data_IF_551557635302
#
_entry.id   IF_551557635302
#
_cell.length_a   1.000
_cell.length_b   1.000
_cell.length_c   1.000
_cell.angle_alpha   90.00
_cell.angle_beta   90.00
_cell.angle_gamma   90.00
#
_symmetry.space_group_name_H-M   'P 1'
#
loop_
_entity.id
_entity.type
_entity.pdbx_description
1 polymer ?
#
# COMPACT_ATOMS: atom_id res chain seq x y z
N UNK A 1 29.78 -24.10 13.66
CA UNK A 1 29.29 -24.07 15.25
C UNK A 1 27.95 -23.06 15.01
N UNK A 2 28.70 -21.83 14.39
CA UNK A 2 27.54 -20.72 14.22
C UNK A 2 26.21 -21.34 13.61
N UNK A 3 26.62 -21.98 12.54
CA UNK A 3 24.79 -22.55 11.37
C UNK A 3 24.60 -23.32 12.48
N UNK A 4 25.08 -24.22 13.07
CA UNK A 4 24.07 -24.98 13.93
C UNK A 4 23.21 -23.70 15.26
N UNK A 5 23.79 -23.06 15.93
CA UNK A 5 22.95 -22.14 16.39
C UNK A 5 22.23 -21.30 16.00
N UNK A 6 22.41 -20.81 15.00
CA UNK A 6 21.40 -19.38 13.97
C UNK A 6 20.12 -20.36 13.61
N UNK A 7 20.18 -21.82 13.03
CA UNK A 7 18.94 -22.98 12.85
C UNK A 7 18.00 -23.12 14.06
N UNK A 8 19.38 -23.56 15.20
CA UNK A 8 18.68 -23.73 16.82
C UNK A 8 17.74 -22.53 17.00
N UNK A 9 17.69 -21.45 17.05
CA UNK A 9 17.84 -19.81 17.31
C UNK A 9 16.11 -20.05 16.32
N UNK A 10 16.45 -20.16 15.12
CA UNK A 10 15.44 -19.97 14.13
C UNK A 10 14.17 -20.72 14.48
N UNK A 11 14.33 -22.15 14.49
CA UNK A 11 13.34 -22.81 15.47
C UNK A 11 12.89 -23.29 16.75
N UNK A 12 13.46 -21.67 17.57
CA UNK A 12 12.95 -21.15 18.70
C UNK A 12 12.22 -19.77 18.79
N UNK A 13 12.27 -19.30 17.32
CA UNK A 13 11.71 -18.28 16.90
C UNK A 13 10.08 -18.59 16.37
N UNK A 14 9.58 -18.97 17.58
CA UNK A 14 7.93 -19.31 17.41
C UNK A 14 6.74 -18.29 16.81
N UNK A 15 7.24 -17.24 17.29
CA UNK A 15 6.16 -15.92 17.19
C UNK A 15 6.09 -15.57 15.56
N UNK A 16 6.70 -16.01 14.80
CA UNK A 16 6.15 -15.29 13.47
C UNK A 16 6.43 -13.84 13.40
N UNK A 17 6.14 -13.20 12.85
CA UNK A 17 6.31 -12.08 12.62
C UNK A 17 5.63 -10.71 13.75
N UNK A 18 7.33 -10.06 14.04
CA UNK A 18 6.89 -9.13 15.15
C UNK A 18 6.62 -7.78 14.80
N UNK A 19 6.22 -6.70 15.21
CA UNK A 19 6.15 -5.56 14.81
C UNK A 19 5.62 -4.50 16.18
N UNK A 20 5.98 -2.94 15.98
CA UNK A 20 5.41 -2.14 16.70
C UNK A 20 5.12 -0.80 16.01
N UNK A 21 4.80 0.22 16.30
CA UNK A 21 4.57 1.64 15.75
C UNK A 21 5.30 2.76 17.32
N UNK A 22 6.70 3.24 16.74
CA UNK A 22 6.15 4.33 17.72
C UNK A 22 5.97 5.60 17.52
N UNK A 23 6.27 6.78 18.36
CA UNK A 23 5.54 7.59 18.19
C UNK A 23 3.82 7.94 17.26
N UNK A 24 3.12 7.16 17.63
CA UNK A 24 1.95 6.54 16.45
C UNK A 24 1.02 8.08 15.81
N UNK A 25 0.94 9.07 16.64
CA UNK A 25 0.33 10.52 16.44
C UNK A 25 1.25 11.72 16.11
N UNK A 26 2.50 11.62 16.16
CA UNK A 26 3.62 12.58 15.53
C UNK A 26 4.31 12.47 14.79
N UNK A 27 5.10 13.66 14.25
CA UNK A 27 6.17 14.01 13.06
C UNK A 27 6.98 12.87 13.91
N UNK A 28 7.30 12.08 12.90
CA UNK A 28 8.26 10.95 13.21
C UNK A 28 8.04 9.73 13.76
N UNK A 29 7.09 9.28 12.65
CA UNK A 29 5.81 7.89 13.26
C UNK A 29 6.64 6.74 12.77
N UNK A 30 7.03 5.67 13.50
CA UNK A 30 8.12 4.96 13.31
C UNK A 30 7.11 3.43 13.11
N UNK A 31 7.03 2.96 12.16
CA UNK A 31 6.22 1.26 11.96
C UNK A 31 7.19 0.60 11.71
N UNK A 32 7.47 -0.44 12.40
CA UNK A 32 8.39 -1.77 11.88
C UNK A 32 7.69 -3.47 12.22
N UNK A 33 7.83 -3.67 11.10
CA UNK A 33 7.68 -5.28 11.10
C UNK A 33 8.97 -6.06 10.73
N UNK A 34 9.26 -6.68 11.59
CA UNK A 34 9.81 -7.79 12.20
C UNK A 34 9.37 -9.18 11.12
N UNK A 35 10.28 -9.34 9.74
CA UNK A 35 9.67 -11.02 9.50
C UNK A 35 10.60 -11.73 9.05
N UNK A 36 10.34 -12.82 9.79
CA UNK A 36 11.62 -14.13 9.60
C UNK A 36 11.56 -14.77 8.31
N UNK A 37 12.72 -14.80 7.94
CA UNK A 37 12.85 -15.89 6.78
C UNK A 37 12.19 -16.96 6.78
N UNK A 38 11.90 -17.57 5.55
CA UNK A 38 11.29 -18.73 5.08
C UNK A 38 12.59 -19.83 5.77
N UNK A 39 11.86 -20.60 6.48
CA UNK A 39 13.39 -21.88 6.52
C UNK A 39 13.27 -22.18 5.56
N UNK A 40 14.83 -22.27 5.11
CA UNK A 40 15.61 -23.29 3.68
C UNK A 40 16.40 -24.11 4.31
N UNK A 41 16.86 -25.23 4.35
CA UNK A 41 18.00 -26.46 5.01
C UNK A 41 19.18 -25.35 5.08
N UNK A 42 19.29 -25.38 3.96
CA UNK A 42 20.85 -25.01 3.29
C UNK A 42 21.02 -23.46 3.06
N UNK A 43 19.91 -22.72 3.49
CA UNK A 43 20.28 -21.23 2.85
C UNK A 43 20.67 -20.42 4.31
N UNK A 44 21.49 -19.33 3.87
CA UNK A 44 20.94 -17.55 4.62
C UNK A 44 20.18 -16.97 4.21
N UNK A 45 18.88 -17.35 4.84
CA UNK A 45 17.93 -16.29 4.09
C UNK A 45 18.08 -15.17 5.85
N UNK A 46 18.30 -13.66 4.98
CA UNK A 46 18.20 -12.71 6.24
C UNK A 46 16.28 -12.99 6.80
N UNK A 47 16.61 -11.87 7.96
CA UNK A 47 15.07 -11.22 8.34
C UNK A 47 15.28 -10.15 7.99
N UNK A 48 14.11 -9.69 7.55
CA UNK A 48 13.10 -8.30 6.59
C UNK A 48 12.81 -7.99 7.95
N UNK A 49 13.15 -6.59 7.92
CA UNK A 49 12.95 -5.31 8.64
C UNK A 49 11.91 -4.30 7.67
N UNK A 50 10.87 -4.60 7.87
CA UNK A 50 10.04 -3.65 6.74
C UNK A 50 9.70 -1.96 7.69
N UNK A 51 10.20 -1.08 7.72
CA UNK A 51 10.66 0.53 8.06
C UNK A 51 9.17 1.31 7.08
N UNK A 52 7.83 1.74 7.91
CA UNK A 52 6.77 2.63 7.07
C UNK A 52 6.46 1.92 6.12
N UNK A 53 6.47 1.05 6.04
CA UNK A 53 6.19 0.27 4.74
C UNK A 53 7.07 0.47 3.32
N UNK A 54 8.28 1.24 3.45
CA UNK A 54 9.17 1.73 2.54
C UNK A 54 10.25 0.98 2.20
N UNK A 55 10.94 1.16 3.58
CA UNK A 55 12.16 0.38 3.39
C UNK A 55 12.30 -1.36 3.50
N UNK A 56 12.83 -1.81 3.43
CA UNK A 56 13.07 -3.23 3.03
C UNK A 56 14.80 -3.26 3.60
N UNK A 57 15.06 -3.39 4.63
CA UNK A 57 16.16 -3.79 5.37
C UNK A 57 16.70 -5.17 5.96
N UNK A 58 17.38 -5.97 4.88
CA UNK A 58 17.99 -7.37 5.29
C UNK A 58 18.57 -6.93 6.83
N UNK A 59 18.13 -7.98 7.89
CA UNK A 59 19.37 -8.06 9.30
C UNK A 59 19.81 -9.40 9.29
N UNK A 60 20.95 -9.38 9.63
CA UNK A 60 21.07 -10.27 10.50
C UNK A 60 20.49 -11.15 11.66
N UNK A 61 21.15 -12.01 12.09
CA UNK A 61 20.50 -13.19 12.86
C UNK A 61 20.19 -12.46 14.62
N UNK A 62 21.44 -11.75 15.21
CA UNK A 62 21.56 -11.52 15.89
C UNK A 62 20.88 -9.99 16.10
N UNK A 63 20.77 -8.63 15.13
CA UNK A 63 20.47 -7.67 15.43
C UNK A 63 18.53 -7.76 15.46
N UNK A 64 17.95 -9.02 14.51
CA UNK A 64 17.13 -9.45 14.77
C UNK A 64 16.18 -9.94 15.59
N UNK A 65 17.29 -10.52 16.68
CA UNK A 65 16.53 -11.35 18.07
C UNK A 65 17.06 -9.87 18.75
N UNK A 66 17.75 -9.00 18.28
CA UNK A 66 17.90 -7.56 19.22
C UNK A 66 16.41 -6.42 19.14
N UNK A 67 16.15 -6.82 17.93
CA UNK A 67 15.38 -5.97 17.57
C UNK A 67 13.90 -6.32 17.84
N UNK A 68 13.67 -7.53 18.09
CA UNK A 68 12.34 -8.71 18.10
C UNK A 68 12.19 -8.44 19.28
N UNK A 69 13.69 -8.56 20.64
CA UNK A 69 13.09 -8.24 21.90
C UNK A 69 12.67 -6.62 22.09
N UNK A 70 13.95 -6.15 21.57
CA UNK A 70 12.89 -4.44 21.49
C UNK A 70 11.35 -4.30 21.42
N UNK A 71 10.93 -4.58 20.49
CA UNK A 71 9.79 -4.37 20.50
C UNK A 71 8.53 -5.50 20.94
N UNK A 72 8.74 -6.21 21.44
CA UNK A 72 8.39 -7.15 22.55
C UNK A 72 8.07 -6.26 23.92
N UNK A 73 9.45 -5.60 23.90
CA UNK A 73 8.95 -4.41 25.40
C UNK A 73 8.15 -3.72 25.47
N UNK A 74 8.86 -3.10 24.26
CA UNK A 74 7.81 -2.22 23.72
C UNK A 74 6.21 -2.00 23.67
N UNK A 75 5.88 -3.10 23.37
CA UNK A 75 4.55 -3.43 22.69
C UNK A 75 3.48 -3.91 24.49
N UNK A 76 4.95 -4.26 25.16
CA UNK A 76 4.47 -4.47 26.86
C UNK A 76 3.64 -2.82 27.23
N UNK A 77 3.85 -1.92 26.39
CA UNK A 77 3.02 -0.18 26.73
C UNK A 77 1.98 -0.34 26.75
N UNK A 78 1.34 -1.11 25.14
CA UNK A 78 0.10 -1.10 24.66
C UNK A 78 -0.14 0.21 24.13
N UNK A 79 0.82 1.19 23.34
CA UNK A 79 0.67 2.41 23.14
C UNK A 79 0.74 3.43 23.68
N UNK A 80 0.70 3.21 25.14
CA UNK A 80 0.74 4.47 26.09
C UNK A 80 2.37 5.13 26.13
N UNK A 81 2.18 6.32 26.25
CA UNK A 81 3.76 7.19 25.97
C UNK A 81 4.56 6.84 27.08
N UNK A 82 5.58 6.73 26.31
CA UNK A 82 6.84 6.15 26.87
C UNK A 82 7.77 7.78 27.73
N UNK A 83 8.16 7.76 28.67
CA UNK A 83 9.22 8.69 29.22
C UNK A 83 10.89 7.81 28.71
N UNK A 84 11.61 9.04 29.11
CA UNK A 84 13.20 8.64 29.13
C UNK A 84 13.10 7.35 30.03
N UNK A 85 12.98 7.09 31.18
CA UNK A 85 12.76 5.98 32.23
C UNK A 85 12.01 4.74 31.97
N UNK A 86 11.20 5.14 30.65
CA UNK A 86 10.61 4.03 30.63
C UNK A 86 11.33 3.24 29.29
N UNK A 87 11.74 4.16 28.04
CA UNK A 87 12.33 3.96 26.92
C UNK A 87 13.55 3.44 27.62
N UNK A 88 14.54 3.37 28.51
CA UNK A 88 15.73 3.17 29.51
C UNK A 88 15.31 1.89 29.66
N UNK A 89 14.34 1.34 30.39
CA UNK A 89 13.65 0.05 31.08
C UNK A 89 13.62 -0.72 29.67
N UNK A 90 12.64 -0.43 28.55
CA UNK A 90 12.66 -1.22 27.45
C UNK A 90 13.77 -1.69 26.79
N UNK A 91 15.15 -0.90 26.80
CA UNK A 91 16.25 -0.87 26.31
C UNK A 91 17.04 -2.02 27.14
N UNK A 92 17.20 -1.41 28.36
CA UNK A 92 17.69 -2.77 29.11
C UNK A 92 16.94 -4.24 29.14
N UNK A 93 16.27 -4.21 29.20
CA UNK A 93 15.09 -5.51 28.92
C UNK A 93 15.66 -6.16 27.59
N UNK A 94 15.71 -5.97 26.75
CA UNK A 94 16.03 -5.90 24.90
C UNK A 94 17.23 -6.54 25.37
N UNK A 95 18.12 -5.46 25.95
CA UNK A 95 19.50 -6.24 26.32
C UNK A 95 19.72 -7.27 26.70
N UNK A 96 19.75 -7.54 27.93
CA UNK A 96 19.87 -8.78 29.20
C UNK A 96 19.46 -9.81 28.15
N UNK A 97 18.02 -10.17 27.92
CA UNK A 97 17.10 -10.73 26.96
C UNK A 97 18.16 -11.72 26.15
N UNK A 98 18.62 -10.53 25.27
CA UNK A 98 19.48 -11.03 23.91
C UNK A 98 20.59 -11.77 24.54
N UNK A 99 21.24 -10.87 25.53
CA UNK A 99 22.69 -11.55 26.08
C UNK A 99 21.95 -12.81 26.64
N UNK A 100 21.20 -13.07 27.18
CA UNK A 100 21.04 -14.94 27.18
C UNK A 100 20.98 -15.52 26.15
N UNK A 101 20.49 -15.32 25.14
CA UNK A 101 20.59 -16.04 24.23
C UNK A 101 21.98 -15.72 23.39
N UNK A 102 22.96 -14.63 23.63
CA UNK A 102 24.23 -14.43 22.81
C UNK A 102 25.17 -13.78 24.11
N UNK A 103 26.16 -14.72 23.54
CA UNK A 103 27.53 -14.45 24.70
C UNK A 103 28.34 -13.28 23.90
N UNK A 104 27.33 -11.95 24.17
CA UNK A 104 27.95 -10.54 23.49
C UNK A 104 27.67 -9.80 24.81
N UNK A 105 29.16 -9.11 24.88
CA UNK A 105 28.61 -7.82 26.20
C UNK A 105 27.81 -6.95 26.05
N UNK A 106 26.88 -6.79 27.04
CA UNK A 106 25.57 -5.83 27.28
C UNK A 106 26.22 -4.12 26.46
N UNK A 107 26.98 -3.71 26.72
CA UNK A 107 27.73 -2.52 26.40
C UNK A 107 27.72 -2.79 24.44
N UNK A 108 28.14 -3.63 24.12
CA UNK A 108 28.13 -4.05 22.61
C UNK A 108 26.49 -3.83 21.90
N UNK A 109 26.14 -4.82 22.88
CA UNK A 109 24.03 -5.19 22.44
C UNK A 109 23.53 -3.97 22.35
N UNK A 110 24.06 -3.11 23.72
CA UNK A 110 23.57 -1.47 23.95
C UNK A 110 23.45 -0.66 22.61
N UNK A 111 24.69 -0.73 22.14
CA UNK A 111 25.44 0.93 20.57
C UNK A 111 24.56 0.01 19.78
N UNK A 112 24.92 -1.26 19.58
CA UNK A 112 24.02 -1.66 18.26
C UNK A 112 22.66 -1.65 18.09
N UNK A 113 21.97 -1.52 19.44
CA UNK A 113 20.35 -1.15 19.66
C UNK A 113 20.39 0.65 19.07
N UNK A 114 21.22 1.11 19.78
CA UNK A 114 20.85 2.49 19.77
C UNK A 114 21.38 3.05 18.33
N UNK A 115 21.98 2.67 17.74
CA UNK A 115 22.64 2.41 16.18
C UNK A 115 21.25 2.17 15.18
N UNK A 116 21.03 1.22 15.89
CA UNK A 116 19.46 0.57 14.85
C UNK A 116 18.45 1.63 15.73
N UNK A 117 18.36 2.06 16.14
CA UNK A 117 17.05 3.06 16.65
C UNK A 117 17.48 4.28 16.17
N UNK A 118 18.51 5.27 16.04
CA UNK A 118 18.97 5.90 15.28
C UNK A 118 18.29 6.18 13.89
N UNK A 119 18.66 5.33 13.17
CA UNK A 119 18.83 4.94 11.55
C UNK A 119 17.28 4.85 11.69
N UNK A 120 16.33 3.90 12.31
CA UNK A 120 14.85 3.99 12.24
C UNK A 120 14.55 5.31 11.88
N UNK A 121 14.89 6.34 13.55
CA UNK A 121 14.13 7.30 13.62
C UNK A 121 14.73 8.64 12.23
N UNK A 122 16.01 8.37 12.33
CA UNK A 122 16.57 9.27 10.73
C UNK A 122 15.39 8.92 9.58
N UNK A 123 15.24 7.63 9.12
CA UNK A 123 14.61 7.23 7.77
C UNK A 123 13.24 7.21 8.17
N UNK A 124 12.44 7.57 9.58
CA UNK A 124 11.37 8.18 9.54
C UNK A 124 11.24 9.70 9.81
N UNK A 125 12.18 10.53 9.56
CA UNK A 125 12.15 11.80 9.38
C UNK A 125 12.83 12.06 8.29
N UNK A 126 12.49 11.11 7.48
CA UNK A 126 12.92 11.02 5.57
C UNK A 126 14.29 11.37 5.08
N UNK A 127 15.35 10.83 6.26
CA UNK A 127 16.27 10.53 5.69
C UNK A 127 17.37 9.33 5.36
N UNK A 128 17.86 9.30 4.22
CA UNK A 128 18.07 8.16 3.59
C UNK A 128 18.77 7.28 5.00
N UNK A 129 18.23 5.61 4.90
CA UNK A 129 19.09 4.48 5.64
C UNK A 129 20.38 4.61 5.61
N UNK A 130 21.18 5.50 6.48
CA UNK A 130 23.08 5.92 6.68
C UNK A 130 23.50 4.16 7.26
N UNK A 131 24.32 3.81 6.86
CA UNK A 131 25.16 2.90 7.46
C UNK A 131 25.28 1.40 6.44
N UNK A 132 25.98 0.31 7.02
CA UNK A 132 26.27 -0.68 6.53
C UNK A 132 25.15 -1.89 5.73
N UNK A 133 24.16 -1.52 5.79
CA UNK A 133 22.66 -1.76 5.53
C UNK A 133 22.05 -1.14 4.11
N UNK A 134 22.15 -1.65 2.92
CA UNK A 134 21.54 -1.46 2.17
C UNK A 134 19.89 -1.90 1.60
N UNK A 135 19.19 -1.41 1.41
CA UNK A 135 17.71 -1.28 1.38
C UNK A 135 17.83 -2.28 0.25
N UNK A 136 16.88 -3.30 0.23
CA UNK A 136 17.02 -4.29 -0.82
C UNK A 136 15.16 -3.37 -1.63
N UNK A 137 15.67 -3.76 -3.12
CA UNK A 137 14.44 -3.93 -3.83
C UNK A 137 13.56 -4.60 -3.70
N UNK A 138 12.02 -4.83 -3.77
CA UNK A 138 11.48 -5.53 -3.59
C UNK A 138 11.61 -6.45 -4.42
N UNK A 139 12.19 -6.60 -5.80
CA UNK A 139 12.29 -7.73 -6.50
C UNK A 139 13.38 -8.59 -5.72
N UNK A 140 14.46 -7.75 -5.17
CA UNK A 140 15.53 -8.52 -4.40
C UNK A 140 14.77 -9.06 -3.12
N UNK A 141 13.57 -9.14 -2.49
CA UNK A 141 13.34 -9.32 -1.74
C UNK A 141 12.08 -10.53 -1.81
N UNK A 142 11.41 -10.53 -3.04
CA UNK A 142 10.63 -11.66 -3.60
C UNK A 142 11.05 -12.75 -3.49
N UNK A 143 12.26 -13.55 -3.70
CA UNK A 143 12.39 -14.89 -3.10
C UNK A 143 12.02 -15.36 -1.60
N UNK A 144 12.22 -14.32 -0.82
CA UNK A 144 12.32 -14.29 0.49
C UNK A 144 10.71 -14.04 1.15
N UNK A 145 9.75 -13.43 0.36
CA UNK A 145 8.60 -13.01 0.94
C UNK A 145 7.68 -14.29 1.00
N UNK A 146 6.81 -13.81 2.23
CA UNK A 146 6.14 -15.45 2.96
C UNK A 146 4.22 -14.52 2.09
N UNK A 147 4.37 -13.29 1.42
CA UNK A 147 2.96 -12.94 1.43
C UNK A 147 3.47 -11.55 0.59
N UNK A 148 2.11 -11.03 -0.47
CA UNK A 148 2.70 -9.57 -0.80
C UNK A 148 3.02 -8.23 -0.04
N UNK A 149 3.39 -7.32 -0.40
CA UNK A 149 3.65 -5.76 0.36
C UNK A 149 2.92 -5.31 0.56
N UNK A 150 1.55 -5.37 0.02
CA UNK A 150 0.44 -4.70 0.54
C UNK A 150 -0.28 -5.31 -0.28
N UNK A 151 -1.75 -5.78 0.88
CA UNK A 151 -3.14 -6.12 0.71
C UNK A 151 -4.23 -5.33 0.70
N UNK A 152 -5.38 -5.08 -0.92
CA UNK A 152 -6.28 -4.11 -0.91
C UNK A 152 -7.16 -5.28 -0.38
N UNK A 153 -7.77 -4.49 0.64
CA UNK A 153 -9.20 -5.11 1.42
C UNK A 153 -10.41 -4.32 0.57
N UNK A 154 -11.14 -4.81 -0.75
CA UNK A 154 -12.43 -4.28 -0.78
C UNK A 154 -13.73 -4.34 0.18
N UNK A 155 -13.56 -3.61 0.80
CA UNK A 155 -14.30 -3.73 2.10
C UNK A 155 -16.20 -3.22 1.72
N UNK A 156 -15.85 -2.92 0.43
CA UNK A 156 -17.32 -2.30 0.25
C UNK A 156 -17.61 -2.75 -1.88
N UNK A 157 -18.53 -3.77 -1.57
CA UNK A 157 -18.86 -4.00 -2.88
C UNK A 157 -19.67 -3.08 -3.57
N UNK A 158 -19.33 -3.25 -4.67
CA UNK A 158 -19.96 -2.40 -6.42
C UNK A 158 -21.68 -2.72 -6.32
N UNK A 159 -21.96 -3.31 -5.69
CA UNK A 159 -23.49 -3.80 -6.08
C UNK A 159 -24.01 -3.89 -4.79
N UNK A 160 -24.93 -3.75 -4.30
CA UNK A 160 -25.94 -4.26 -2.86
C UNK A 160 -26.53 -5.51 -3.04
N UNK A 161 -26.92 -6.61 -2.47
CA UNK A 161 -27.58 -7.90 -2.23
C UNK A 161 -29.04 -8.04 -3.24
N UNK A 162 -28.96 -6.71 -3.20
CA UNK A 162 -30.33 -6.93 -4.08
C UNK A 162 -30.48 -6.66 -5.89
N UNK A 163 -28.38 -6.19 -5.94
CA UNK A 163 -28.19 -6.13 -7.47
C UNK A 163 -28.11 -4.78 -7.90
N UNK A 164 -28.91 -3.86 -6.79
CA UNK A 164 -28.48 -2.33 -6.77
C UNK A 164 -26.90 -1.27 -7.07
N UNK A 165 -26.99 -0.54 -7.61
CA UNK A 165 -25.46 0.09 -7.52
C UNK A 165 -25.71 0.37 -6.08
N UNK A 166 -23.73 -0.18 -5.25
CA UNK A 166 -23.55 0.34 -4.19
C UNK A 166 -22.93 1.36 -3.79
N UNK A 167 -22.15 2.21 -4.88
CA UNK A 167 -21.04 3.42 -4.71
C UNK A 167 -22.34 4.23 -4.44
N UNK A 168 -21.40 5.54 -4.13
CA UNK A 168 -22.17 6.41 -4.42
C UNK A 168 -21.63 7.77 -5.74
N UNK A 169 -20.94 7.07 -6.40
CA UNK A 169 -20.81 7.47 -7.80
C UNK A 169 -20.92 6.60 -9.26
N UNK A 170 -20.98 6.84 -10.12
CA UNK A 170 -21.21 5.71 -11.11
C UNK A 170 -20.34 6.64 -12.05
N UNK A 171 -19.01 6.66 -11.69
CA UNK A 171 -17.82 6.89 -12.78
C UNK A 171 -17.78 6.31 -13.95
N UNK A 172 -17.31 7.01 -15.11
CA UNK A 172 -17.66 6.55 -16.34
C UNK A 172 -16.10 5.34 -16.85
N UNK A 173 -15.05 5.28 -15.97
CA UNK A 173 -14.15 4.36 -16.24
C UNK A 173 -13.76 3.74 -15.06
N UNK A 174 -15.29 3.36 -14.44
CA UNK A 174 -14.68 2.65 -13.42
C UNK A 174 -14.51 0.98 -13.82
N UNK A 175 -13.20 0.65 -13.24
CA UNK A 175 -12.52 -0.75 -13.84
C UNK A 175 -13.53 -1.90 -12.64
N UNK A 176 -14.12 -1.64 -11.68
CA UNK A 176 -14.87 -2.67 -10.78
C UNK A 176 -16.16 -3.06 -11.35
N UNK A 177 -16.93 -1.58 -12.04
CA UNK A 177 -18.07 -2.28 -12.39
C UNK A 177 -18.21 -3.02 -13.42
N UNK A 178 -19.49 -4.11 -12.96
CA UNK A 178 -20.26 -5.08 -13.30
C UNK A 178 -19.07 -6.38 -13.30
N UNK A 179 -17.67 -6.45 -12.83
CA UNK A 179 -17.09 -7.00 -12.50
C UNK A 179 -17.57 -8.75 -11.42
N UNK A 180 -17.32 -9.86 -11.57
CA UNK A 180 -17.57 -10.52 -10.83
C UNK A 180 -17.32 -10.41 -9.23
N UNK A 181 -16.15 -10.61 -9.02
CA UNK A 181 -15.55 -10.47 -8.27
C UNK A 181 -15.71 -8.86 -7.42
N UNK A 182 -16.17 -8.52 -8.05
CA UNK A 182 -16.69 -6.62 -7.11
C UNK A 182 -17.87 -6.22 -6.99
N UNK A 183 -18.59 -7.73 -6.64
CA UNK A 183 -20.10 -7.66 -6.75
C UNK A 183 -20.74 -8.87 -5.84
N UNK A 184 -20.05 -9.33 -5.04
CA UNK A 184 -20.20 -10.42 -3.54
C UNK A 184 -20.89 -9.96 -2.36
N UNK A 185 -20.96 -10.69 -1.64
CA UNK A 185 -21.78 -10.28 -0.20
C UNK A 185 -21.17 -10.07 0.07
N UNK A 186 -21.11 -8.94 0.55
CA UNK A 186 -20.49 -8.02 1.87
C UNK A 186 -19.99 -8.47 2.79
N UNK A 187 -18.94 -9.09 3.25
CA UNK A 187 -18.62 -9.32 4.94
C UNK A 187 -18.42 -9.06 5.94
N UNK A 188 -18.88 -8.79 6.91
CA UNK A 188 -19.12 -8.17 8.28
C UNK A 188 -17.97 -7.78 8.92
N UNK A 189 -17.67 -7.40 10.01
CA UNK A 189 -17.06 -6.21 10.93
C UNK A 189 -16.11 -7.76 11.67
N UNK A 190 -16.70 -8.61 12.15
CA UNK A 190 -16.14 -9.59 12.36
C UNK A 190 -15.53 -10.43 11.63
N UNK A 191 -16.06 -11.31 10.94
CA UNK A 191 -15.66 -11.75 9.39
C UNK A 191 -14.08 -10.90 8.14
N UNK A 192 -13.90 -9.70 8.63
CA UNK A 192 -12.96 -8.60 8.51
C UNK A 192 -11.83 -8.84 9.12
N UNK A 193 -12.26 -8.71 10.31
CA UNK A 193 -11.11 -9.29 11.26
C UNK A 193 -10.35 -10.18 10.96
N UNK A 194 -11.24 -11.35 11.29
CA UNK A 194 -10.53 -12.57 11.23
C UNK A 194 -9.37 -12.56 9.66
N UNK A 195 -9.76 -12.13 8.59
CA UNK A 195 -9.08 -11.69 7.61
C UNK A 195 -7.87 -10.76 7.73
N UNK A 196 -7.91 -9.59 8.36
CA UNK A 196 -6.86 -8.95 8.88
C UNK A 196 -5.61 -9.55 9.82
N UNK A 197 -6.48 -10.32 10.49
CA UNK A 197 -5.71 -11.30 11.51
C UNK A 197 -4.53 -12.68 11.01
N UNK A 198 -5.47 -13.33 9.83
CA UNK A 198 -4.88 -13.78 8.85
C UNK A 198 -3.64 -13.12 8.10
N UNK A 199 -4.08 -11.82 7.67
CA UNK A 199 -3.03 -10.82 7.14
C UNK A 199 -2.06 -10.49 7.90
N UNK A 200 -1.88 -10.23 8.82
CA UNK A 200 -0.78 -10.16 9.72
C UNK A 200 -0.40 -11.24 10.42
N UNK A 201 -0.56 -12.63 11.01
CA UNK A 201 0.18 -13.95 10.69
C UNK A 201 0.77 -13.95 9.26
N UNK A 202 0.09 -13.53 8.39
CA UNK A 202 1.07 -13.93 6.97
C UNK A 202 2.25 -12.93 7.03
N UNK A 203 2.23 -12.11 7.60
CA UNK A 203 4.02 -11.04 7.61
C UNK A 203 3.59 -10.21 5.99
N UNK A 204 1.94 -9.93 6.07
CA UNK A 204 1.51 -8.42 4.82
C UNK A 204 1.77 -7.01 5.84
N UNK A 205 2.85 -5.93 5.54
CA UNK A 205 3.32 -5.04 6.35
C UNK A 205 2.43 -4.00 5.69
N UNK A 206 1.39 -4.29 4.89
CA UNK A 206 0.19 -2.71 4.23
C UNK A 206 -1.03 -3.10 4.05
N UNK A 207 -1.93 -2.58 4.48
CA UNK A 207 -3.19 -2.70 3.99
C UNK A 207 -3.68 -1.47 3.53
N UNK A 208 -4.65 -1.55 2.58
CA UNK A 208 -5.71 -0.70 1.73
C UNK A 208 -7.08 -1.01 1.87
N UNK A 209 -8.02 0.10 2.66
CA UNK A 209 -9.00 -0.53 2.32
C UNK A 209 -9.99 0.53 1.25
N UNK A 210 -10.51 0.10 0.41
CA UNK A 210 -11.22 -0.02 -1.07
C UNK A 210 -12.29 -0.64 -1.26
N UNK A 211 -12.84 -0.72 -2.51
CA UNK A 211 -14.14 -1.39 -2.97
C UNK A 211 -14.92 -0.33 -3.50
N UNK A 212 -15.60 -0.32 -3.73
CA UNK A 212 -16.87 0.38 -4.65
C UNK A 212 -16.63 2.10 -3.66
N UNK A 213 -17.27 2.14 -2.58
CA UNK A 213 -16.15 2.98 -2.17
C UNK A 213 -16.58 2.50 -0.55
N UNK A 214 -15.48 2.65 0.01
CA UNK A 214 -15.38 2.41 1.80
C UNK A 214 -15.67 3.12 2.61
N UNK A 215 -15.75 4.42 2.35
CA UNK A 215 -16.66 5.44 3.53
C UNK A 215 -18.07 5.13 3.85
N UNK A 216 -18.70 4.28 2.81
CA UNK A 216 -19.92 4.43 2.99
C UNK A 216 -20.11 2.83 3.85
N UNK A 217 -19.46 2.44 4.12
CA UNK A 217 -19.23 1.29 5.48
C UNK A 217 -19.36 2.58 7.09
N UNK A 218 -20.21 1.48 7.63
CA UNK A 218 -20.91 2.27 9.19
C UNK A 218 -19.44 2.13 9.89
N UNK A 219 -18.54 0.63 9.92
CA UNK A 219 -17.80 0.08 10.35
C UNK A 219 -16.44 0.23 10.39
N UNK A 220 -16.02 0.86 9.05
CA UNK A 220 -14.98 1.58 8.50
C UNK A 220 -13.57 1.84 9.57
N UNK A 221 -13.97 2.63 10.33
CA UNK A 221 -13.25 3.30 11.64
C UNK A 221 -12.86 2.03 12.35
N UNK A 222 -13.78 1.36 12.69
CA UNK A 222 -13.68 0.13 13.45
C UNK A 222 -12.34 -0.53 12.68
N UNK A 223 -12.62 -0.98 11.92
CA UNK A 223 -11.56 -1.83 11.08
C UNK A 223 -10.82 -1.09 10.78
N UNK A 224 -10.00 0.24 10.22
CA UNK A 224 -8.73 0.71 10.38
C UNK A 224 -8.23 1.09 12.12
N UNK A 225 -8.85 0.91 13.01
CA UNK A 225 -8.34 1.03 14.37
C UNK A 225 -7.61 -0.79 14.22
N UNK A 226 -8.70 -1.76 14.01
CA UNK A 226 -8.58 -2.71 14.30
C UNK A 226 -6.52 -3.10 13.44
N UNK A 227 -6.84 -2.40 12.23
CA UNK A 227 -5.41 -2.62 11.77
C UNK A 227 -4.42 -1.91 11.92
N UNK A 228 -4.36 -1.22 12.87
CA UNK A 228 -3.33 -0.38 13.90
C UNK A 228 -1.41 -0.88 13.15
N UNK A 229 -1.87 -2.04 13.06
CA UNK A 229 -0.65 -3.30 13.24
C UNK A 229 0.03 -2.57 11.62
N UNK A 230 -0.55 -3.10 10.75
CA UNK A 230 -0.22 -2.52 9.62
C UNK A 230 -0.21 -0.84 9.04
N UNK A 231 0.39 -0.86 8.33
CA UNK A 231 0.24 0.50 7.25
C UNK A 231 -0.98 0.70 6.94
N UNK A 232 -1.88 1.52 7.14
CA UNK A 232 -2.94 1.58 6.84
C UNK A 232 -3.16 2.77 5.64
N UNK A 233 -3.72 2.37 4.41
CA UNK A 233 -4.39 3.26 3.55
C UNK A 233 -5.80 3.33 3.73
N UNK A 234 -6.48 4.10 2.75
CA UNK A 234 -7.69 4.27 2.27
C UNK A 234 -7.61 4.88 1.15
N UNK A 235 -8.51 4.03 0.13
CA UNK A 235 -8.66 4.67 -1.20
C UNK A 235 -10.31 5.40 -1.29
N UNK A 236 -10.48 6.55 -1.73
CA UNK A 236 -11.92 6.84 -2.06
C UNK A 236 -12.21 8.06 -3.03
N UNK A 237 -13.13 8.26 -3.14
CA UNK A 237 -13.92 9.66 -3.60
C UNK A 237 -13.79 10.72 -2.87
N UNK A 238 -13.60 10.63 -2.22
CA UNK A 238 -13.60 11.97 -0.80
C UNK A 238 -14.79 12.41 -0.24
N UNK A 239 -16.18 12.20 -0.81
CA UNK A 239 -17.28 12.76 -1.12
C UNK A 239 -18.09 12.83 0.92
N UNK A 240 -17.69 11.68 1.16
CA UNK A 240 -18.41 11.51 2.42
C UNK A 240 -17.15 11.65 3.60
N UNK A 241 -15.84 12.32 3.17
CA UNK A 241 -14.68 12.74 4.14
C UNK A 241 -14.74 13.48 5.05
N UNK A 242 -16.12 13.78 5.90
CA UNK A 242 -16.73 15.18 6.68
C UNK A 242 -15.22 14.97 7.84
N UNK A 243 -15.21 16.47 8.72
CA UNK A 243 -14.39 16.73 9.26
C UNK A 243 -14.01 15.65 10.36
N UNK A 244 -15.16 15.52 10.63
CA UNK A 244 -15.62 14.61 11.90
C UNK A 244 -14.79 12.92 11.54
N UNK A 245 -15.19 12.49 10.74
CA UNK A 245 -15.00 11.22 9.70
C UNK A 245 -13.20 11.27 9.45
N UNK A 246 -12.80 12.16 9.24
CA UNK A 246 -11.22 12.33 8.86
C UNK A 246 -10.66 12.61 9.96
N UNK A 247 -11.06 12.76 11.30
CA UNK A 247 -10.44 13.03 12.87
C UNK A 247 -10.70 11.67 13.21
N UNK A 248 -11.60 11.09 13.00
CA UNK A 248 -11.75 9.54 13.57
C UNK A 248 -11.07 8.71 13.08
N UNK A 249 -10.88 8.70 11.84
CA UNK A 249 -9.76 7.89 10.54
C UNK A 249 -8.09 7.96 11.53
N UNK A 250 -8.11 9.61 11.78
CA UNK A 250 -6.85 10.02 11.98
C UNK A 250 -6.74 9.43 13.52
N UNK A 251 -7.77 9.32 14.26
CA UNK A 251 -7.41 8.79 15.60
C UNK A 251 -7.33 7.69 15.63
N UNK A 252 -8.23 6.85 14.54
CA UNK A 252 -7.84 5.27 14.61
C UNK A 252 -6.48 4.94 13.70
N UNK A 253 -5.46 5.78 13.91
CA UNK A 253 -4.28 5.61 12.91
C UNK A 253 -4.14 5.30 11.47
N UNK A 254 -5.32 5.87 10.19
CA UNK A 254 -5.25 5.71 9.48
C UNK A 254 -3.82 6.95 9.04
N UNK A 255 -2.82 5.87 8.31
CA UNK A 255 -1.35 6.64 7.58
C UNK A 255 -1.60 7.35 6.35
N UNK A 256 -2.26 7.08 5.59
CA UNK A 256 -2.49 7.99 4.22
C UNK A 256 -4.08 7.69 4.06
N UNK A 257 -4.48 8.50 3.02
CA UNK A 257 -5.88 8.67 1.90
C UNK A 257 -5.33 9.02 0.81
N UNK A 258 -5.56 8.60 0.00
CA UNK A 258 -5.88 8.77 -1.53
C UNK A 258 -7.16 8.86 -1.89
N UNK A 259 -7.18 9.90 -2.30
CA UNK A 259 -8.53 10.62 -3.15
C UNK A 259 -8.42 10.70 -4.60
N UNK A 260 -9.50 10.18 -5.05
CA UNK A 260 -9.72 10.35 -6.44
C UNK A 260 -10.36 11.61 -7.34
N UNK A 261 -9.88 12.36 -7.80
CA UNK A 261 -10.52 13.92 -8.68
C UNK A 261 -9.61 13.89 -10.12
N UNK A 262 -10.70 14.08 -11.22
CA UNK A 262 -10.40 14.02 -12.43
C UNK A 262 -9.69 15.31 -13.20
N UNK A 263 -10.93 16.36 -12.18
CA UNK A 263 -10.10 17.59 -13.05
C UNK A 263 -10.38 18.61 -12.15
N UNK A 264 -9.42 19.86 -12.62
CA UNK A 264 -9.90 20.94 -12.07
C UNK A 264 -11.25 21.65 -12.11
N UNK A 265 -11.75 21.31 -13.55
CA UNK A 265 -12.90 21.45 -13.78
C UNK A 265 -13.84 21.19 -13.34
N UNK A 266 -15.43 21.64 -12.80
CA UNK A 266 -16.01 20.97 -11.85
C UNK A 266 -16.95 19.93 -13.01
N UNK A 267 -17.34 20.43 -14.19
CA UNK A 267 -18.35 20.36 -15.14
C UNK A 267 -17.85 18.73 -15.80
N UNK A 268 -15.88 18.64 -15.70
CA UNK A 268 -15.73 17.41 -16.42
C UNK A 268 -15.63 16.63 -15.02
N UNK A 269 -15.19 17.03 -14.25
CA UNK A 269 -15.07 15.73 -12.99
C UNK A 269 -16.04 15.33 -12.72
N UNK A 270 -17.19 16.36 -12.57
CA UNK A 270 -19.03 15.76 -12.52
C UNK A 270 -19.50 14.57 -13.43
N UNK A 271 -19.15 15.09 -14.82
CA UNK A 271 -19.30 14.25 -16.31
C UNK A 271 -18.61 12.62 -16.08
N UNK A 272 -16.98 13.08 -15.58
CA UNK A 272 -16.28 11.45 -14.97
C UNK A 272 -16.50 10.47 -14.51
N UNK A 273 -17.19 11.31 -13.22
CA UNK A 273 -17.77 10.65 -11.87
C UNK A 273 -18.93 10.55 -11.67
N UNK A 274 -20.39 10.46 -12.88
CA UNK A 274 -21.30 10.79 -13.05
C UNK A 274 -22.19 11.34 -11.90
N UNK A 275 -22.23 12.28 -11.67
CA UNK A 275 -22.60 13.10 -10.64
C UNK A 275 -22.61 14.35 -10.45
N UNK A 276 -23.75 15.45 -10.73
CA UNK A 276 -23.70 16.47 -10.09
C UNK A 276 -23.66 17.44 -8.91
N UNK A 277 -22.19 18.08 -8.73
CA UNK A 277 -21.70 18.28 -7.17
C UNK A 277 -20.60 17.67 -6.65
N UNK A 278 -20.42 16.59 -7.63
CA UNK A 278 -19.51 15.46 -7.11
C UNK A 278 -17.72 16.75 -6.54
N UNK A 279 -17.39 17.34 -7.55
CA UNK A 279 -16.24 17.82 -7.83
C UNK A 279 -16.08 19.36 -6.39
N UNK A 280 -17.46 19.53 -5.89
CA UNK A 280 -17.57 20.29 -4.43
C UNK A 280 -17.27 19.50 -3.10
N UNK A 281 -17.66 18.76 -3.50
CA UNK A 281 -17.72 17.48 -2.72
C UNK A 281 -16.42 16.76 -2.25
N UNK A 282 -15.73 16.50 -3.36
CA UNK A 282 -14.72 15.93 -3.10
C UNK A 282 -13.27 16.43 -2.90
N UNK A 283 -13.49 17.90 -3.15
CA UNK A 283 -12.37 18.77 -3.06
C UNK A 283 -12.73 19.48 -1.47
N UNK A 284 -14.01 19.52 -1.35
CA UNK A 284 -13.73 19.77 0.11
C UNK A 284 -13.58 18.33 1.11
N UNK A 285 -13.63 17.49 0.55
CA UNK A 285 -12.81 16.02 1.52
C UNK A 285 -11.65 15.87 1.12
N UNK A 286 -11.01 16.53 0.43
CA UNK A 286 -9.43 16.77 0.27
C UNK A 286 -8.72 17.93 1.33
N UNK A 287 -9.56 18.89 1.75
CA UNK A 287 -9.25 19.46 2.56
C UNK A 287 -9.46 19.13 3.80
N UNK A 288 -11.37 18.91 4.05
CA UNK A 288 -11.31 18.21 5.48
C UNK A 288 -10.24 16.95 5.67
N UNK A 289 -9.62 16.02 4.86
CA UNK A 289 -8.38 15.11 5.14
C UNK A 289 -6.65 16.28 5.89
N UNK A 290 -6.99 16.65 4.78
CA UNK A 290 -5.41 17.53 4.85
C UNK A 290 -5.83 18.64 6.31
N UNK A 291 -6.89 18.67 6.46
CA UNK A 291 -7.01 20.13 8.02
C UNK A 291 -6.92 18.84 9.49
N UNK A 292 -7.88 17.56 9.02
CA UNK A 292 -7.34 16.42 9.91
C UNK A 292 -5.92 15.63 10.56
N UNK A 293 -4.91 16.26 9.24
CA UNK A 293 -3.61 16.15 9.62
C UNK A 293 -3.33 14.61 8.62
N UNK A 294 -3.93 14.15 8.11
CA UNK A 294 -3.98 12.73 7.39
C UNK A 294 -3.20 12.85 5.92
N UNK A 295 -2.04 12.29 5.72
CA UNK A 295 -1.41 12.46 4.59
C UNK A 295 -1.92 11.94 3.16
N UNK A 296 -2.40 13.06 2.84
CA UNK A 296 -3.30 12.98 0.99
C UNK A 296 -2.00 12.77 0.38
N UNK A 297 -2.73 11.95 -0.51
CA UNK A 297 -2.65 12.20 -2.11
C UNK A 297 -3.59 11.83 -3.05
N UNK A 298 -3.35 12.55 -4.09
CA UNK A 298 -4.58 12.51 -5.11
C UNK A 298 -4.00 11.67 -6.68
N UNK A 299 -5.23 11.36 -6.85
CA UNK A 299 -4.93 10.33 -7.71
C UNK A 299 -5.95 10.62 -8.75
N UNK A 300 -4.78 11.02 -10.20
CA UNK A 300 -5.79 11.36 -11.44
C UNK A 300 -6.05 10.22 -12.49
N UNK A 301 -7.02 9.06 -12.73
CA UNK A 301 -6.90 8.50 -13.64
C UNK A 301 -6.96 9.33 -14.91
N UNK A 302 -5.76 9.44 -15.88
CA UNK A 302 -5.65 10.28 -17.39
C UNK A 302 -6.63 10.13 -18.37
N UNK A 303 -7.14 10.60 -18.80
CA UNK A 303 -8.16 10.21 -20.33
C UNK A 303 -7.89 11.47 -20.93
N UNK A 304 -8.98 11.62 -22.62
CA UNK A 304 -9.03 12.81 -23.14
C UNK A 304 -9.63 13.30 -23.25
N UNK A 305 -10.56 13.62 -21.68
CA UNK A 305 -11.49 14.46 -21.44
C UNK A 305 -10.60 15.27 -20.51
N UNK A 306 -9.72 14.99 -20.25
CA UNK A 306 -9.06 15.67 -18.54
C UNK A 306 -7.35 15.51 -18.94
N UNK A 307 -6.92 16.26 -20.37
CA UNK A 307 -5.61 16.33 -20.60
C UNK A 307 -5.12 17.69 -20.22
N UNK A 308 -5.39 18.83 -19.65
CA UNK A 308 -5.43 19.52 -19.41
C UNK A 308 -4.57 19.59 -17.32
N UNK A 309 -3.92 18.04 -17.45
CA UNK A 309 -3.54 17.83 -16.14
C UNK A 309 -3.00 18.97 -15.10
N UNK A 310 -2.49 19.68 -16.02
CA UNK A 310 -0.98 21.20 -15.51
C UNK A 310 -2.03 21.98 -14.62
N UNK A 311 -3.65 22.34 -14.75
CA UNK A 311 -4.64 22.83 -14.19
C UNK A 311 -4.78 22.17 -13.20
N UNK A 312 -5.18 21.00 -13.46
CA UNK A 312 -5.30 20.05 -12.51
C UNK A 312 -4.10 20.08 -10.88
N UNK A 313 -3.13 20.08 -11.50
CA UNK A 313 -2.21 20.74 -10.60
C UNK A 313 -1.97 21.20 -9.69
N UNK A 314 -1.93 22.92 -10.18
CA UNK A 314 -2.10 23.96 -10.00
C UNK A 314 -3.10 24.48 -8.83
N UNK A 315 -4.47 23.50 -9.42
CA UNK A 315 -5.38 23.67 -8.05
C UNK A 315 -5.17 22.74 -7.03
N UNK A 316 -4.55 21.46 -7.24
CA UNK A 316 -3.97 20.46 -6.43
C UNK A 316 -2.94 21.19 -5.22
N UNK A 317 -2.12 22.20 -5.62
CA UNK A 317 -0.98 22.85 -4.81
C UNK A 317 -1.42 24.18 -4.25
N UNK A 318 -2.71 24.79 -4.79
CA UNK A 318 -3.36 25.90 -4.46
C UNK A 318 -4.10 24.92 -3.13
N UNK A 319 -4.32 23.86 -2.81
CA UNK A 319 -5.24 23.13 -1.62
C UNK A 319 -4.60 22.57 -0.75
N UNK A 320 -2.86 22.41 -1.30
CA UNK A 320 -1.83 22.17 -0.22
C UNK A 320 -1.70 20.94 -0.27
N UNK A 321 -2.11 20.26 -1.43
CA UNK A 321 -1.54 18.90 -1.57
C UNK A 321 0.03 18.46 -1.95
N UNK A 322 0.31 17.51 -1.36
CA UNK A 322 2.05 17.59 -1.91
C UNK A 322 2.25 16.37 -2.48
N UNK A 323 1.41 15.30 -2.49
CA UNK A 323 1.58 13.91 -3.69
C UNK A 323 0.57 13.97 -4.28
N UNK A 324 1.17 13.83 -5.39
CA UNK A 324 -0.06 13.33 -6.65
C UNK A 324 0.66 12.25 -7.13
N UNK A 325 -0.66 11.15 -7.79
CA UNK A 325 -0.48 10.44 -8.89
C UNK A 325 -1.42 10.28 -9.95
N UNK A 326 -0.72 9.98 -10.68
CA UNK A 326 -1.31 9.50 -11.89
C UNK A 326 -1.40 7.98 -12.72
N UNK A 327 -2.14 7.75 -13.59
CA UNK A 327 -2.31 6.73 -14.17
C UNK A 327 -3.33 6.58 -15.62
N UNK A 328 -3.17 5.72 -16.58
CA UNK A 328 -3.87 5.49 -17.44
C UNK A 328 -5.34 4.92 -16.93
N UNK A 329 -6.24 4.41 -17.98
CA UNK A 329 -7.28 3.92 -17.91
C UNK A 329 -7.28 2.40 -17.82
N UNK A 330 -7.35 1.55 -16.88
CA UNK A 330 -8.15 0.00 -16.27
C UNK A 330 -8.85 -0.76 -17.59
N UNK A 331 -8.86 -1.20 -18.62
CA UNK A 331 -9.14 -1.53 -19.68
C UNK A 331 -10.48 -2.79 -18.89
N UNK A 332 -10.89 -2.43 -18.12
CA UNK A 332 -12.04 -3.29 -17.18
C UNK A 332 -12.99 -2.59 -17.33
N UNK A 333 -14.67 -3.45 -16.91
CA UNK A 333 -15.41 -2.64 -16.28
C UNK A 333 -16.11 -1.60 -17.15
N UNK A 334 -16.66 -0.71 -16.63
CA UNK A 334 -16.95 0.61 -17.61
C UNK A 334 -15.99 1.50 -18.71
N UNK A 335 -14.54 0.99 -18.06
CA UNK A 335 -13.26 1.94 -18.99
C UNK A 335 -13.29 0.85 -20.37
N UNK A 336 -13.44 -0.71 -20.46
CA UNK A 336 -13.44 -1.74 -21.25
C UNK A 336 -15.08 -1.45 -22.06
N UNK A 337 -16.05 -0.57 -22.07
CA UNK A 337 -17.50 -0.39 -22.86
C UNK A 337 -16.87 0.63 -23.88
N UNK A 338 -17.43 0.33 -25.44
CA UNK A 338 -16.96 1.05 -26.37
C UNK A 338 -16.98 2.30 -26.60
N UNK A 339 -17.40 3.16 -25.84
CA UNK A 339 -17.34 4.82 -25.65
C UNK A 339 -16.17 5.31 -24.86
N UNK A 340 -15.49 4.68 -24.02
CA UNK A 340 -14.51 4.72 -23.12
C UNK A 340 -13.07 3.98 -23.79
N UNK A 341 -13.62 2.91 -24.41
CA UNK A 341 -11.75 2.79 -25.08
C UNK A 341 -11.54 4.04 -26.18
N UNK A 342 -12.22 5.05 -26.44
CA UNK A 342 -12.21 5.65 -27.27
C UNK A 342 -11.77 6.95 -25.95
N UNK A 343 -11.69 7.24 -25.10
CA UNK A 343 -11.04 8.05 -23.91
C UNK A 343 -9.45 7.47 -23.42
N UNK A 344 -8.95 6.62 -24.20
CA UNK A 344 -7.57 6.02 -24.06
C UNK A 344 -6.61 7.02 -24.18
N UNK A 345 -5.53 6.90 -23.81
CA UNK A 345 -4.46 8.29 -24.26
C UNK A 345 -3.41 7.24 -24.76
N UNK A 346 -3.13 7.73 -26.21
CA UNK A 346 -1.61 6.89 -26.91
C UNK A 346 -0.60 7.54 -25.76
N UNK A 347 0.64 6.41 -25.99
CA UNK A 347 1.59 6.94 -25.49
C UNK A 347 2.46 8.38 -25.48
N UNK A 348 2.17 8.37 -26.76
CA UNK A 348 2.80 9.97 -27.09
C UNK A 348 1.99 11.12 -26.37
N UNK A 349 0.67 11.12 -26.33
CA UNK A 349 -0.11 12.15 -25.62
C UNK A 349 0.22 11.82 -23.69
N UNK A 350 0.46 10.54 -23.23
CA UNK A 350 0.82 10.32 -22.04
C UNK A 350 1.90 11.10 -21.62
N UNK A 351 2.89 10.91 -22.65
CA UNK A 351 4.49 11.65 -22.48
C UNK A 351 3.84 12.88 -22.51
N UNK A 352 3.60 13.97 -22.98
CA UNK A 352 3.19 14.74 -23.37
C UNK A 352 2.99 15.97 -21.98
N UNK A 353 1.63 14.82 -21.11
CA UNK A 353 0.93 15.69 -19.82
C UNK A 353 1.95 15.11 -19.22
N UNK A 354 3.20 14.25 -18.97
CA UNK A 354 3.68 13.79 -18.13
C UNK A 354 4.97 14.98 -18.22
N UNK A 355 5.48 15.02 -18.89
CA UNK A 355 6.70 16.06 -19.23
C UNK A 355 6.26 17.53 -18.35
N UNK A 356 4.75 17.62 -19.14
CA UNK A 356 4.41 19.32 -18.21
C UNK A 356 3.95 18.98 -16.60
N UNK A 357 3.44 17.62 -16.59
CA UNK A 357 3.09 17.59 -15.15
C UNK A 357 4.28 17.56 -13.77
N UNK A 358 5.60 17.19 -14.33
CA UNK A 358 6.97 16.88 -13.63
C UNK A 358 7.75 18.30 -13.65
N UNK A 359 7.40 19.09 -14.77
CA UNK A 359 7.83 20.73 -14.70
C UNK A 359 7.09 21.33 -13.62
N UNK A 360 5.72 21.32 -14.07
CA UNK A 360 4.83 22.26 -12.10
C UNK A 360 5.14 21.11 -11.14
N UNK A 361 5.09 20.08 -11.11
CA UNK A 361 5.53 19.14 -9.54
C UNK A 361 7.40 20.04 -9.13
N UNK A 362 7.93 20.25 -10.02
CA UNK A 362 9.57 20.38 -9.72
C UNK A 362 9.59 21.88 -9.45
N UNK A 363 8.22 22.89 -9.59
CA UNK A 363 8.27 24.32 -9.61
C UNK A 363 7.40 24.31 -8.65
N UNK A 364 6.32 23.35 -7.47
CA UNK A 364 5.78 23.60 -6.27
C UNK A 364 5.85 22.64 -5.47
N UNK A 365 7.12 22.17 -5.23
CA UNK A 365 7.87 20.77 -4.48
C UNK A 365 6.94 19.97 -4.31
N UNK A 366 5.51 19.84 -5.15
CA UNK A 366 4.87 18.47 -5.21
C UNK A 366 5.76 17.45 -5.74
N UNK A 367 5.53 15.66 -5.50
CA UNK A 367 5.68 14.63 -5.87
C UNK A 367 4.95 13.84 -6.43
N UNK A 368 5.21 13.84 -8.03
CA UNK A 368 4.30 13.04 -9.10
C UNK A 368 4.52 11.63 -8.82
N UNK A 369 3.92 10.77 -9.08
CA UNK A 369 3.74 9.34 -9.37
C UNK A 369 3.08 9.52 -10.63
N UNK A 370 3.92 8.25 -11.92
CA UNK A 370 2.62 7.52 -12.32
C UNK A 370 2.78 5.76 -11.87
N UNK A 371 1.45 5.30 -12.21
CA UNK A 371 1.19 4.34 -11.91
C UNK A 371 0.69 3.38 -13.09
N UNK A 372 0.68 1.83 -12.95
CA UNK A 372 0.06 0.91 -14.24
C UNK A 372 -1.29 1.11 -14.00
N UNK A 373 -2.49 0.91 -14.78
CA UNK A 373 -1.67 0.54 -16.16
C UNK A 373 -1.05 1.52 -17.18
N UNK A 374 -1.12 2.61 -16.38
CA UNK A 374 -0.35 3.48 -17.25
C UNK A 374 0.99 3.26 -18.49
N UNK A 375 1.41 3.71 -19.53
CA UNK A 375 1.94 3.82 -20.74
C UNK A 375 2.66 4.99 -20.98
N UNK A 376 3.83 5.13 -21.02
CA UNK A 376 4.71 5.75 -21.37
C UNK A 376 5.91 5.88 -21.57
N UNK A 377 6.85 6.17 -22.68
CA UNK A 377 8.43 5.48 -22.79
C UNK A 377 9.02 5.71 -21.88
N UNK A 378 9.51 4.51 -21.02
CA UNK A 378 11.16 4.03 -19.95
C UNK A 378 12.10 5.07 -19.93
N UNK A 379 12.33 5.32 -21.59
CA UNK A 379 13.01 6.50 -21.61
C UNK A 379 13.07 7.97 -20.60
N UNK A 380 12.15 8.37 -21.12
CA UNK A 380 11.21 9.79 -20.87
C UNK A 380 10.79 9.37 -19.24
N UNK A 381 10.10 8.57 -18.86
CA UNK A 381 9.79 8.32 -17.42
C UNK A 381 11.31 8.79 -16.38
N UNK A 382 12.35 8.30 -16.75
CA UNK A 382 13.83 7.98 -16.13
C UNK A 382 14.25 9.77 -16.42
N UNK A 383 14.20 9.97 -17.66
CA UNK A 383 14.72 11.33 -17.54
C UNK A 383 13.64 12.57 -16.63
N UNK A 384 12.68 12.19 -16.34
CA UNK A 384 11.76 12.98 -15.91
C UNK A 384 12.08 13.02 -14.41
N UNK A 385 12.66 11.88 -13.87
CA UNK A 385 12.96 11.21 -12.57
C UNK A 385 11.34 10.88 -12.31
N UNK A 386 10.49 10.23 -12.71
CA UNK A 386 9.38 9.68 -12.33
C UNK A 386 9.44 8.29 -12.49
N UNK A 387 8.99 7.44 -11.43
CA UNK A 387 9.12 5.96 -11.40
C UNK A 387 8.09 4.97 -12.75
N UNK A 388 9.02 4.37 -13.45
CA UNK A 388 8.54 3.68 -14.01
C UNK A 388 7.30 2.71 -13.63
N UNK A 389 5.82 2.72 -14.07
CA UNK A 389 5.21 1.85 -13.26
C UNK A 389 5.55 0.40 -13.72
N UNK A 390 5.54 -0.56 -12.72
CA UNK A 390 5.44 -1.95 -13.16
C UNK A 390 3.66 -2.88 -12.73
N UNK A 391 3.56 -4.08 -13.49
CA UNK A 391 2.62 -4.88 -12.60
C UNK A 391 3.01 -5.44 -11.34
N UNK A 392 1.95 -4.81 -10.52
CA UNK A 392 2.96 -5.54 -9.04
C UNK A 392 2.13 -6.61 -8.60
N UNK A 393 0.80 -7.45 -9.40
CA UNK A 393 -0.20 -8.68 -9.03
C UNK A 393 1.00 -9.54 -8.60
N UNK A 394 0.39 -9.85 -7.48
CA UNK A 394 0.62 -11.29 -6.54
C UNK A 394 2.37 -10.89 -5.99
N UNK A 395 2.97 -9.52 -5.72
CA UNK A 395 4.47 -9.30 -5.67
C UNK A 395 4.00 -7.99 -5.51
N UNK A 396 3.86 -7.15 -5.02
CA UNK A 396 3.49 -5.95 -4.65
C UNK A 396 2.22 -5.61 -4.21
N UNK A 397 1.40 -6.23 -4.61
CA UNK A 397 -0.33 -6.08 -4.02
C UNK A 397 -0.87 -7.78 -4.50
N UNK A 398 -1.96 -7.96 -3.86
CA UNK A 398 -3.10 -8.60 -3.97
C UNK A 398 -4.30 -8.05 -3.33
N UNK A 399 -5.22 -8.58 -3.40
CA UNK A 399 -6.47 -7.94 -3.10
C UNK A 399 -7.24 -9.17 -2.73
N UNK A 400 -8.42 -8.78 -1.62
CA UNK A 400 -9.66 -9.47 -1.15
C UNK A 400 -10.87 -8.73 -1.45
N UNK A 401 -11.27 -9.79 -1.76
CA UNK A 401 -13.02 -9.08 -2.49
C UNK A 401 -13.97 -8.91 -1.19
N UNK A 402 -15.04 -8.18 -1.72
CA UNK A 402 -15.73 -8.29 -0.42
C UNK A 402 -16.70 -9.30 -0.22
N UNK A 403 -16.51 -10.42 -0.56
CA UNK A 403 -17.51 -11.83 0.31
C UNK A 403 -16.28 -12.75 0.31
N UNK A 404 -14.65 -11.93 0.63
CA UNK A 404 -13.53 -12.97 1.22
C UNK A 404 -12.85 -13.60 -0.19
N UNK A 405 -12.68 -13.44 -1.03
CA UNK A 405 -11.54 -13.87 -2.36
C UNK A 405 -10.57 -12.70 -2.42
N UNK A 406 -9.36 -14.15 -2.40
CA UNK A 406 -8.14 -13.52 -2.69
C UNK A 406 -8.07 -13.78 -4.13
N UNK A 407 -7.52 -12.46 -5.06
CA UNK A 407 -7.20 -12.54 -6.49
C UNK A 407 -5.70 -11.48 -6.49
N UNK A 408 -5.53 -11.84 -7.93
CA UNK A 408 -4.10 -10.88 -8.07
C UNK A 408 -3.95 -9.42 -7.85
N UNK A 409 -5.12 -8.62 -8.38
CA UNK A 409 -4.83 -7.38 -7.31
C UNK A 409 -6.36 -6.77 -7.55
N UNK A 410 -6.45 -5.79 -7.29
CA UNK A 410 -7.83 -4.71 -7.26
C UNK A 410 -8.73 -4.66 -8.38
N UNK A 411 -7.80 -4.66 -9.33
CA UNK A 411 -8.02 -4.24 -10.53
C UNK A 411 -8.88 -5.50 -11.08
N UNK A 412 -7.84 -6.87 -10.90
CA UNK A 412 -7.99 -8.17 -11.53
C UNK A 412 -8.96 -8.86 -11.17
N UNK A 413 -10.98 -8.79 -11.69
CA UNK A 413 -12.12 -9.17 -10.67
C UNK A 413 -12.75 -9.69 -12.49
N UNK A 414 -11.89 -10.21 -13.05
CA UNK A 414 -12.35 -11.30 -14.14
C UNK A 414 -12.00 -12.27 -14.38
N UNK A 415 -11.99 -13.74 -13.09
CA UNK A 415 -11.97 -14.73 -13.40
C UNK A 415 -10.55 -15.70 -12.96
N UNK A 416 -10.17 -14.70 -12.05
CA UNK A 416 -8.81 -15.33 -11.62
C UNK A 416 -9.26 -15.28 -9.83
N UNK A 417 -9.58 -16.23 -9.66
CA UNK A 417 -9.54 -16.23 -8.10
C UNK A 417 -8.60 -17.41 -7.45
N UNK A 418 -7.37 -17.04 -6.48
CA UNK A 418 -6.35 -17.81 -5.96
C UNK A 418 -7.01 -18.09 -4.68
N UNK A 419 -7.96 -18.31 -4.23
CA UNK A 419 -8.68 -19.14 -2.59
C UNK A 419 -9.61 -18.11 -1.69
N UNK A 420 -10.09 -18.37 -1.12
CA UNK A 420 -11.25 -17.99 -0.15
C UNK A 420 -10.24 -17.48 1.45
N UNK A 421 -10.38 -16.31 1.50
CA UNK A 421 -9.51 -16.14 2.57
C UNK A 421 -10.50 -16.73 3.93
N UNK A 422 -11.66 -17.12 4.11
CA UNK A 422 -12.77 -17.85 5.24
C UNK A 422 -12.44 -18.95 5.55
N UNK A 423 -11.75 -19.71 4.39
CA UNK A 423 -11.94 -21.19 4.40
C UNK A 423 -10.15 -21.62 4.24
N UNK A 424 -9.86 -21.31 2.94
CA UNK A 424 -8.16 -22.16 2.65
C UNK A 424 -7.20 -21.41 3.44
N UNK A 425 -5.97 -22.16 3.83
CA UNK A 425 -5.05 -21.60 4.24
C UNK A 425 -3.82 -20.85 3.40
N UNK A 426 -3.69 -19.82 4.22
CA UNK A 426 -2.80 -18.49 3.62
C UNK A 426 -1.50 -18.95 2.49
N UNK A 427 -1.20 -20.30 3.06
CA UNK A 427 -0.20 -21.20 2.35
C UNK A 427 -0.52 -21.29 0.84
N UNK A 428 -1.70 -22.48 1.28
CA UNK A 428 -2.32 -22.58 -0.25
C UNK A 428 -2.44 -21.48 -1.35
N UNK A 429 -3.12 -20.58 -0.59
CA UNK A 429 -3.54 -18.98 -1.68
C UNK A 429 -2.17 -18.82 -1.84
N UNK A 430 -1.10 -18.37 -1.20
CA UNK A 430 0.25 -17.73 -1.55
C UNK A 430 0.77 -18.89 -2.50
N UNK A 431 1.18 -20.09 -2.61
CA UNK A 431 1.59 -21.43 -3.27
C UNK A 431 0.63 -21.67 -4.80
N UNK A 432 -0.74 -20.65 -4.66
CA UNK A 432 -1.70 -20.86 -5.46
C UNK A 432 -1.11 -20.95 -7.12
N UNK A 433 -1.06 -21.71 -7.95
CA UNK A 433 -0.33 -22.13 -9.49
C UNK A 433 -0.21 -20.55 -9.79
N UNK A 434 -1.17 -20.06 -10.02
CA UNK A 434 -1.57 -18.91 -11.01
C UNK A 434 -0.20 -18.02 -9.81
N UNK A 435 -0.86 -18.23 -8.93
CA UNK A 435 0.01 -16.32 -7.87
C UNK A 435 1.38 -17.18 -8.34
N UNK A 436 1.51 -18.33 -8.32
CA UNK A 436 3.23 -17.99 -8.33
C UNK A 436 3.55 -17.84 -9.68
N UNK A 437 2.94 -17.75 -11.06
CA UNK A 437 3.41 -17.81 -12.32
C UNK A 437 3.32 -16.03 -12.40
N UNK A 438 2.51 -15.39 -11.77
CA UNK A 438 2.31 -13.87 -11.76
C UNK A 438 3.56 -13.56 -11.45
N UNK A 439 3.24 -13.62 -10.10
CA UNK A 439 4.87 -13.16 -9.49
C UNK A 439 6.23 -13.35 -9.56
N UNK A 440 6.49 -14.72 -10.87
CA UNK A 440 7.59 -14.79 -11.52
C UNK A 440 7.55 -14.06 -12.91
N UNK A 441 6.70 -13.33 -13.15
CA UNK A 441 7.47 -12.53 -14.16
C UNK A 441 8.38 -11.44 -14.35
N UNK A 442 9.16 -11.46 -15.00
CA UNK A 442 10.30 -10.93 -15.23
C UNK A 442 10.11 -9.47 -15.31
N UNK A 443 11.27 -8.50 -15.24
CA UNK A 443 11.30 -7.00 -15.03
C UNK A 443 10.23 -6.45 -16.33
N UNK A 444 10.44 -7.09 -17.61
CA UNK A 444 9.93 -6.47 -18.88
C UNK A 444 8.66 -7.15 -19.30
N UNK A 445 8.40 -8.43 -18.75
CA UNK A 445 6.88 -8.70 -18.81
C UNK A 445 6.12 -8.02 -17.99
N UNK A 446 6.42 -7.14 -16.47
CA UNK A 446 5.80 -6.56 -15.61
C UNK A 446 5.72 -4.90 -15.92
N UNK A 447 6.30 -4.71 -17.09
CA UNK A 447 6.38 -3.26 -17.38
C UNK A 447 4.72 -3.37 -18.32
N UNK A 448 4.09 -4.36 -18.69
CA UNK A 448 2.79 -4.04 -18.92
C UNK A 448 1.48 -5.51 -17.97
N UNK A 449 0.66 -4.35 -17.85
CA UNK A 449 -0.25 -4.75 -17.05
C UNK A 449 -1.29 -5.46 -18.20
N UNK A 450 -1.03 -7.31 -17.64
CA UNK A 450 -2.11 -8.36 -18.36
C UNK A 450 -3.50 -7.60 -18.89
N UNK A 451 -3.62 -7.16 -17.78
CA UNK A 451 -5.49 -6.18 -18.10
C UNK A 451 -5.80 -5.58 -19.16
N UNK A 452 -4.72 -5.04 -19.48
CA UNK A 452 -4.72 -4.52 -20.84
C UNK A 452 -4.39 -5.73 -22.37
N UNK A 453 -6.09 -5.43 -22.79
CA UNK A 453 -6.20 -6.57 -23.65
C UNK A 453 -5.89 -5.96 -25.34
N UNK A 454 -4.74 -6.25 -26.09
CA UNK A 454 -3.94 -5.59 -27.12
C UNK A 454 -5.30 -5.10 -28.18
N UNK A 455 -6.17 -5.00 -28.08
CA UNK A 455 -6.88 -4.28 -28.73
C UNK A 455 -6.55 -3.00 -29.91
N UNK A 456 -5.96 -2.25 -29.14
CA UNK A 456 -5.30 -0.92 -29.08
C UNK A 456 -3.79 -1.10 -30.04
N UNK A 457 -3.14 -1.99 -30.11
CA UNK A 457 -1.96 -2.19 -30.49
C UNK A 457 -1.86 -2.57 -32.19
N UNK A 458 -2.76 -2.98 -32.88
CA UNK A 458 -3.31 -3.13 -33.95
C UNK A 458 -3.21 -2.04 -35.44
N UNK A 459 -3.00 -0.98 -34.60
CA UNK A 459 -3.74 0.44 -35.54
C UNK A 459 -2.15 1.70 -35.18
N UNK A 460 -0.89 0.84 -35.30
CA UNK A 460 0.10 1.97 -35.41
C UNK A 460 1.77 1.85 -35.54
N UNK A 461 1.82 0.75 -36.40
CA UNK A 461 2.99 0.64 -37.17
C UNK A 461 2.38 0.88 -38.46
N UNK A 462 2.48 1.77 -38.92
CA UNK A 462 3.38 2.42 -39.99
C UNK A 462 3.86 3.62 -40.44
#
# INVERSE_FOLDING_TARGET
MVLKREAAAYRAWKEGVVHTTLNPKGPGAVRIHLIPPKYRPFGKNPYAMILNGYYILPLGYSWAVLLGNFIREVNRYDGRPMDEKDMEKVVTAAVERTGKSYRVPEEQLRGDLEEMLAMLYGAACGEEPSGEIEPLSLREYAPHMTAPYRMDLMVSAMTKADGGWNCNLQCRHCYAAGQPEAEGKELNTEQWKKIIDRLKSAGVPQVTFTGGEPTQRRDLVELVAYSRWFVTRLNTNGILLTPDLCRELYEASLDSVQITLYSWDSGIHDSLVGRKGGFHKTTEGIRNALNAGLNVSVNTPLCRDNQDYGKTLAFLDGLGVRYVTCSGLIETGNASSGGSVSSQLSVREMGEILTAAAEICRGTGMEIGFTSPGRAEVKLLKRLGIPVPMCGACLSNMAVTPDGLAVPCQSWLGGVVLGDMKKDSWKSIWNHAMCKKIRAMGEEESLFCPLRTGKSEKGGET
#
